data_IF_778802645718
#
_entry.id   IF_778802645718
#
_cell.length_a   1.000
_cell.length_b   1.000
_cell.length_c   1.000
_cell.angle_alpha   90.00
_cell.angle_beta   90.00
_cell.angle_gamma   90.00
#
_symmetry.space_group_name_H-M   'P 1'
#
loop_
_entity.id
_entity.type
_entity.pdbx_description
1 polymer ?
#
# COMPACT_ATOMS: atom_id res chain seq x y z
N UNK A 1 -30.53 -66.27 -17.08
CA UNK A 1 -30.82 -65.11 -16.46
C UNK A 1 -29.64 -64.13 -16.78
N UNK A 2 -30.15 -63.42 -17.69
CA UNK A 2 -31.09 -62.26 -17.22
C UNK A 2 -30.44 -60.57 -16.96
N UNK A 3 -29.90 -60.26 -17.72
CA UNK A 3 -29.17 -58.34 -17.63
C UNK A 3 -28.84 -58.21 -16.50
N UNK A 4 -27.32 -58.04 -16.91
CA UNK A 4 -26.67 -57.08 -16.40
C UNK A 4 -27.15 -55.28 -17.04
N UNK A 5 -27.26 -54.95 -16.32
CA UNK A 5 -27.45 -53.07 -17.11
C UNK A 5 -28.44 -52.64 -15.10
N UNK A 6 -27.29 -51.99 -15.05
CA UNK A 6 -27.10 -50.94 -14.00
C UNK A 6 -26.18 -49.88 -13.91
N UNK A 7 -26.37 -49.08 -15.30
CA UNK A 7 -25.46 -47.85 -15.47
C UNK A 7 -26.27 -46.44 -14.76
N UNK A 8 -26.08 -45.62 -14.32
CA UNK A 8 -25.90 -43.92 -14.91
C UNK A 8 -27.35 -43.88 -13.26
N UNK A 9 -26.80 -43.85 -12.29
CA UNK A 9 -27.01 -42.81 -11.17
C UNK A 9 -25.96 -42.14 -9.92
N UNK A 10 -25.38 -42.20 -10.51
CA UNK A 10 -24.23 -40.97 -10.14
C UNK A 10 -24.91 -39.74 -10.22
N UNK A 11 -25.86 -39.00 -9.43
CA UNK A 11 -25.84 -37.86 -9.27
C UNK A 11 -25.09 -36.56 -8.61
N UNK A 12 -24.49 -36.01 -8.89
CA UNK A 12 -23.19 -35.70 -8.22
C UNK A 12 -24.01 -34.25 -7.56
N UNK A 13 -24.32 -34.36 -6.40
CA UNK A 13 -24.44 -33.20 -5.70
C UNK A 13 -23.50 -32.36 -5.82
N UNK A 14 -23.57 -31.17 -6.64
CA UNK A 14 -23.01 -29.48 -7.08
C UNK A 14 -23.28 -29.31 -5.69
N UNK A 15 -22.27 -29.13 -4.79
CA UNK A 15 -22.65 -27.96 -4.00
C UNK A 15 -22.32 -26.70 -4.41
N UNK A 16 -23.52 -26.24 -4.78
CA UNK A 16 -23.33 -24.92 -4.96
C UNK A 16 -22.42 -23.82 -3.89
N UNK A 17 -21.30 -24.01 -4.13
CA UNK A 17 -20.41 -22.86 -2.94
C UNK A 17 -20.92 -21.80 -3.00
N UNK A 18 -21.94 -21.56 -2.55
CA UNK A 18 -22.75 -19.45 -2.71
C UNK A 18 -21.38 -19.07 -1.97
N UNK A 19 -21.12 -18.58 -3.27
CA UNK A 19 -20.39 -17.38 -2.57
C UNK A 19 -21.19 -16.28 -1.63
N UNK A 20 -21.15 -16.23 0.31
CA UNK A 20 -20.77 -15.43 1.10
C UNK A 20 -20.52 -14.02 0.11
N UNK A 21 -20.82 -13.12 -0.46
CA UNK A 21 -20.21 -11.59 -0.67
C UNK A 21 -20.10 -11.37 0.47
N UNK A 22 -18.87 -11.24 1.10
CA UNK A 22 -18.43 -10.62 2.02
C UNK A 22 -19.46 -9.77 2.44
N UNK A 23 -20.38 -9.37 3.14
CA UNK A 23 -21.33 -8.32 3.86
C UNK A 23 -20.57 -7.45 4.52
N UNK A 24 -20.85 -6.16 3.57
CA UNK A 24 -19.63 -5.00 4.00
C UNK A 24 -19.72 -4.63 5.54
N UNK A 25 -19.28 -4.49 6.60
CA UNK A 25 -19.29 -3.83 7.39
C UNK A 25 -19.54 -2.48 7.50
N UNK A 26 -20.18 -1.69 7.94
CA UNK A 26 -20.23 -0.50 8.07
C UNK A 26 -19.45 0.43 9.32
N UNK A 27 -18.59 1.32 8.41
CA UNK A 27 -17.52 1.90 9.13
C UNK A 27 -17.59 3.23 9.49
N UNK A 28 -17.14 3.85 10.55
CA UNK A 28 -17.00 5.74 10.67
C UNK A 28 -16.47 5.97 9.47
N UNK A 29 -17.27 7.38 8.54
CA UNK A 29 -16.41 8.05 7.93
C UNK A 29 -17.64 7.26 6.34
N UNK A 30 -18.14 6.23 6.43
CA UNK A 30 -19.29 5.60 5.58
C UNK A 30 -20.31 6.14 4.85
N UNK A 31 -20.50 6.89 3.46
CA UNK A 31 -21.96 7.56 3.39
C UNK A 31 -22.80 6.55 2.94
N UNK A 32 -23.85 6.80 3.52
CA UNK A 32 -24.78 5.29 3.21
C UNK A 32 -25.98 6.13 2.73
N UNK A 33 -27.41 5.41 1.58
CA UNK A 33 -28.60 5.80 1.72
C UNK A 33 -29.17 4.86 2.07
N UNK A 34 -30.80 5.17 2.88
CA UNK A 34 -31.20 4.68 3.79
C UNK A 34 -32.51 4.63 2.89
N UNK A 35 -33.02 3.59 2.68
CA UNK A 35 -34.48 3.77 1.64
C UNK A 35 -35.28 2.73 2.86
N UNK A 36 -36.13 3.67 3.08
CA UNK A 36 -37.40 2.11 3.42
C UNK A 36 -38.90 2.13 2.45
N UNK A 37 -38.99 1.23 2.24
CA UNK A 37 -40.39 0.46 1.16
C UNK A 37 -41.64 0.84 1.56
N UNK A 38 -42.31 1.79 0.30
CA UNK A 38 -43.41 2.53 1.25
C UNK A 38 -43.59 4.18 1.39
N UNK A 39 -42.46 4.46 2.13
CA UNK A 39 -41.98 5.88 3.01
C UNK A 39 -40.90 6.25 2.35
N UNK A 40 -40.71 7.13 1.48
CA UNK A 40 -40.22 7.94 0.34
C UNK A 40 -39.63 9.12 1.52
N UNK A 41 -40.62 9.74 2.65
CA UNK A 41 -40.00 10.81 3.70
C UNK A 41 -39.17 10.47 4.47
N UNK A 42 -38.93 8.84 4.82
CA UNK A 42 -37.65 8.58 5.83
C UNK A 42 -36.56 8.35 4.88
N UNK A 43 -36.30 8.73 3.66
CA UNK A 43 -35.14 8.37 2.93
C UNK A 43 -34.24 9.21 2.68
N UNK A 44 -33.47 8.96 3.62
CA UNK A 44 -31.56 9.61 3.75
C UNK A 44 -30.61 9.25 3.50
N UNK A 45 -30.20 10.52 3.06
CA UNK A 45 -28.30 10.12 2.66
C UNK A 45 -27.65 10.78 3.90
N UNK A 46 -26.88 9.49 4.39
CA UNK A 46 -26.51 10.48 6.14
C UNK A 46 -24.78 9.50 5.93
N UNK A 47 -24.09 10.44 6.63
CA UNK A 47 -22.44 9.76 6.86
C UNK A 47 -22.70 8.85 8.65
N UNK A 48 -21.88 7.89 8.69
CA UNK A 48 -21.85 6.98 9.62
C UNK A 48 -20.56 7.73 10.72
N UNK A 49 -21.14 8.81 11.87
CA UNK A 49 -20.30 9.67 12.49
C UNK A 49 -19.01 8.84 13.32
N UNK A 50 -18.14 9.38 13.63
CA UNK A 50 -16.81 8.41 14.19
C UNK A 50 -17.13 7.52 15.69
N UNK A 51 -18.17 8.17 16.45
CA UNK A 51 -18.95 6.87 17.35
C UNK A 51 -19.43 5.94 17.03
N UNK A 52 -20.20 5.44 15.30
CA UNK A 52 -20.21 4.82 14.87
C UNK A 52 -21.67 4.71 14.50
N UNK A 53 -22.07 6.08 15.00
CA UNK A 53 -23.71 6.19 14.50
C UNK A 53 -24.33 7.52 13.70
N UNK A 54 -25.65 6.80 13.15
CA UNK A 54 -26.12 7.50 11.79
C UNK A 54 -27.43 8.37 12.35
N UNK A 55 -27.74 9.36 12.06
CA UNK A 55 -29.14 10.01 12.54
C UNK A 55 -29.91 9.83 11.15
N UNK A 56 -31.33 9.35 12.11
CA UNK A 56 -32.16 8.85 10.54
C UNK A 56 -33.25 9.56 11.67
N UNK A 57 -34.47 9.61 10.68
CA UNK A 57 -35.62 10.53 11.21
C UNK A 57 -36.14 9.52 11.93
N UNK A 58 -37.32 10.43 12.72
CA UNK A 58 -38.29 9.33 13.98
C UNK A 58 -37.24 9.07 14.98
N UNK A 59 -36.02 8.59 14.48
CA UNK A 59 -35.32 7.64 15.60
C UNK A 59 -34.34 8.53 15.75
N UNK A 60 -34.09 9.41 15.68
CA UNK A 60 -32.65 9.89 15.85
C UNK A 60 -31.33 9.38 15.52
N UNK A 61 -30.26 9.61 16.98
CA UNK A 61 -29.14 8.86 16.43
C UNK A 61 -29.01 7.61 16.99
N UNK A 62 -28.56 6.71 15.66
CA UNK A 62 -28.69 5.43 15.94
C UNK A 62 -27.37 4.61 15.90
N UNK A 63 -26.94 3.69 16.45
CA UNK A 63 -25.55 3.18 16.75
C UNK A 63 -25.60 1.64 15.51
N UNK A 64 -25.04 2.08 14.28
CA UNK A 64 -25.28 1.03 13.15
C UNK A 64 -23.44 0.45 12.83
N UNK A 65 -22.52 1.19 13.13
CA UNK A 65 -21.30 1.05 13.26
C UNK A 65 -20.87 -0.33 13.71
N UNK A 66 -19.83 -1.02 12.64
CA UNK A 66 -19.35 -2.49 13.06
C UNK A 66 -20.55 -3.30 12.73
N UNK A 67 -21.97 -3.02 12.18
CA UNK A 67 -22.89 -3.85 11.86
C UNK A 67 -22.39 -4.31 10.56
N UNK A 68 -22.92 -5.26 9.35
CA UNK A 68 -23.09 -5.44 8.42
C UNK A 68 -24.56 -4.64 7.89
N UNK A 69 -24.44 -4.23 6.35
CA UNK A 69 -25.43 -3.67 6.21
C UNK A 69 -27.01 -4.14 5.86
N UNK A 70 -26.80 -5.67 5.97
CA UNK A 70 -28.39 -6.28 6.44
C UNK A 70 -28.28 -6.28 8.05
N UNK A 71 -27.58 -6.53 8.81
CA UNK A 71 -27.77 -6.27 9.94
C UNK A 71 -28.20 -4.55 10.63
N UNK A 72 -27.61 -3.92 9.94
CA UNK A 72 -28.25 -2.52 10.06
C UNK A 72 -29.46 -2.38 9.69
N UNK A 73 -29.82 -2.76 8.93
CA UNK A 73 -31.29 -2.66 8.03
C UNK A 73 -32.06 -3.46 8.81
N UNK A 74 -32.24 -4.51 9.97
CA UNK A 74 -32.47 -5.32 10.52
C UNK A 74 -33.19 -5.03 11.86
N UNK A 75 -31.71 -3.71 12.45
CA UNK A 75 -32.18 -2.86 13.71
C UNK A 75 -32.44 -1.77 13.63
N UNK A 76 -32.54 -1.03 12.33
CA UNK A 76 -33.48 0.21 11.80
C UNK A 76 -35.00 -0.30 11.99
N UNK A 77 -34.84 -1.52 10.81
CA UNK A 77 -36.34 -1.69 11.05
C UNK A 77 -36.97 -1.87 12.30
N UNK A 78 -36.64 -2.63 13.31
CA UNK A 78 -36.63 -2.91 14.29
C UNK A 78 -36.95 -1.82 15.22
N UNK A 79 -36.09 -0.43 15.19
CA UNK A 79 -36.28 0.26 16.08
C UNK A 79 -37.71 1.26 15.63
N UNK A 80 -38.29 1.29 13.83
CA UNK A 80 -39.04 1.76 13.84
C UNK A 80 -40.26 1.42 13.82
N UNK A 81 -40.33 -0.25 14.23
CA UNK A 81 -41.41 -0.90 14.72
C UNK A 81 -41.70 -0.81 16.09
N UNK A 82 -40.70 -1.04 16.88
CA UNK A 82 -41.00 -0.50 18.09
C UNK A 82 -41.11 0.42 18.77
N UNK A 83 -40.94 1.56 18.34
CA UNK A 83 -41.32 3.03 18.25
C UNK A 83 -42.50 3.51 18.42
N UNK A 84 -42.87 2.44 16.97
CA UNK A 84 -44.48 2.52 16.75
C UNK A 84 -45.03 3.37 14.98
N UNK A 85 -44.09 3.52 14.77
CA UNK A 85 -43.74 4.52 13.90
C UNK A 85 -44.89 3.65 12.63
N UNK A 86 -44.07 2.57 12.44
CA UNK A 86 -44.36 1.47 11.15
C UNK A 86 -44.76 0.40 11.88
N UNK A 87 -45.23 -0.61 11.24
CA UNK A 87 -45.75 -1.66 11.69
C UNK A 87 -45.31 -2.93 11.26
N UNK A 88 -44.31 -3.05 9.64
CA UNK A 88 -43.60 -3.92 9.19
C UNK A 88 -42.40 -3.11 8.22
N UNK A 89 -41.65 -2.40 9.16
CA UNK A 89 -40.63 -1.66 8.21
C UNK A 89 -39.90 -3.01 7.38
N UNK A 90 -39.63 -1.86 6.33
CA UNK A 90 -38.59 -2.62 5.48
C UNK A 90 -37.10 -1.87 4.87
N UNK A 91 -36.21 -2.02 5.64
CA UNK A 91 -35.47 -0.67 5.26
C UNK A 91 -34.32 -1.67 4.55
N UNK A 92 -33.63 -0.66 3.57
CA UNK A 92 -32.04 -1.41 2.08
C UNK A 92 -31.51 -0.32 2.65
N UNK A 93 -30.10 -0.80 3.02
CA UNK A 93 -29.00 0.63 3.23
C UNK A 93 -27.75 0.06 2.04
N UNK A 94 -28.05 1.42 1.15
CA UNK A 94 -26.88 1.29 0.54
C UNK A 94 -25.98 2.10 0.77
N UNK A 95 -24.27 1.64 0.43
CA UNK A 95 -23.54 2.36 0.80
C UNK A 95 -23.13 3.09 -0.40
N UNK A 96 -23.13 4.56 -0.14
CA UNK A 96 -22.52 5.49 -1.47
C UNK A 96 -21.70 5.41 -1.97
N UNK A 97 -20.45 5.68 -0.27
CA UNK A 97 -18.91 5.78 -0.39
C UNK A 97 -18.29 5.15 0.83
N UNK A 98 -17.71 4.08 0.49
CA UNK A 98 -16.84 3.41 1.66
C UNK A 98 -15.68 4.19 1.88
N UNK A 99 -15.50 4.61 2.83
CA UNK A 99 -14.29 5.87 3.53
C UNK A 99 -13.48 5.02 4.26
N UNK A 100 -14.06 3.54 4.91
CA UNK A 100 -13.03 2.85 5.60
C UNK A 100 -12.22 1.82 4.92
N UNK A 101 -12.06 1.84 3.67
CA UNK A 101 -11.65 0.66 2.60
C UNK A 101 -10.66 1.44 1.92
N UNK A 102 -9.75 2.59 2.79
CA UNK A 102 -7.91 2.74 2.06
C UNK A 102 -6.92 2.24 2.08
N UNK A 103 -6.10 2.35 1.49
CA UNK A 103 -4.48 2.04 1.53
C UNK A 103 -3.53 3.24 1.45
N UNK A 104 -3.19 3.85 2.35
CA UNK A 104 -2.09 5.15 2.16
C UNK A 104 -1.00 4.70 1.33
N UNK A 105 -0.89 5.40 0.33
CA UNK A 105 0.75 5.35 -0.63
C UNK A 105 1.05 6.79 -0.51
N UNK A 106 2.30 6.23 0.11
CA UNK A 106 3.15 7.67 0.47
C UNK A 106 4.11 7.70 0.19
N UNK A 107 5.43 8.98 0.39
CA UNK A 107 6.47 8.61 0.16
C UNK A 107 7.00 9.07 -1.62
N UNK A 108 7.64 8.72 -2.03
CA UNK A 108 8.43 9.34 -3.08
C UNK A 108 8.22 7.97 -4.15
N UNK A 109 6.89 8.14 -4.54
CA UNK A 109 6.18 8.05 -5.56
C UNK A 109 5.08 8.89 -6.85
N UNK A 110 4.80 8.29 -7.75
CA UNK A 110 4.37 9.99 -9.27
C UNK A 110 3.47 10.70 -8.09
N UNK A 111 2.54 9.59 -7.37
CA UNK A 111 1.04 10.62 -7.28
C UNK A 111 0.77 9.48 -5.77
N UNK A 112 1.39 10.60 -4.51
CA UNK A 112 1.28 9.98 -3.45
C UNK A 112 -0.42 10.12 -2.92
N UNK A 113 -1.15 9.41 -2.09
CA UNK A 113 -2.11 9.74 -1.57
C UNK A 113 -3.21 8.61 -1.20
N UNK A 114 -4.55 8.68 -0.89
CA UNK A 114 -5.09 7.45 -0.34
C UNK A 114 -6.06 6.81 -1.59
N UNK A 115 -5.97 5.54 -1.37
CA UNK A 115 -6.29 4.92 -2.75
C UNK A 115 -7.32 3.82 -2.52
N UNK A 116 -8.62 4.34 -2.52
CA UNK A 116 -9.82 3.13 -2.35
C UNK A 116 -9.71 1.49 -2.42
N UNK A 117 -9.60 0.50 -1.56
CA UNK A 117 -9.23 -0.74 -1.92
C UNK A 117 -10.27 -1.31 -1.88
N UNK A 118 -10.70 -1.62 -3.49
CA UNK A 118 -11.73 -2.50 -3.99
C UNK A 118 -11.83 -3.80 -4.35
N UNK A 119 -12.29 -4.82 -3.64
CA UNK A 119 -11.52 -6.15 -3.53
C UNK A 119 -10.43 -6.48 -3.30
N UNK A 120 -9.50 -7.98 -3.56
CA UNK A 120 -8.40 -8.23 -3.49
C UNK A 120 -7.23 -6.91 -4.83
N UNK A 121 -6.04 -7.01 -3.55
CA UNK A 121 -5.24 -5.81 -4.43
C UNK A 121 -4.09 -5.75 -3.61
N UNK A 122 -2.77 -5.80 -4.85
CA UNK A 122 -1.64 -6.43 -4.13
C UNK A 122 -0.76 -5.10 -3.89
N UNK A 123 0.39 -5.10 -3.39
CA UNK A 123 1.36 -4.12 -3.38
C UNK A 123 1.84 -3.43 -4.88
N UNK A 124 1.84 -4.28 -5.77
CA UNK A 124 2.47 -3.70 -7.30
C UNK A 124 0.72 -2.70 -7.97
N UNK A 125 0.21 -3.27 -7.35
CA UNK A 125 -1.08 -3.32 -8.02
C UNK A 125 -1.57 -1.27 -7.17
N UNK A 126 -1.14 -1.08 -6.06
CA UNK A 126 -1.45 0.13 -5.36
C UNK A 126 -0.17 0.96 -5.98
N UNK A 127 1.07 0.33 -6.51
CA UNK A 127 1.97 1.05 -6.53
C UNK A 127 1.63 1.31 -8.23
N UNK A 128 1.05 0.58 -9.01
CA UNK A 128 1.03 0.93 -10.16
C UNK A 128 -0.06 1.98 -10.44
N UNK A 129 -1.14 1.79 -9.65
CA UNK A 129 -2.35 3.01 -9.37
C UNK A 129 -2.00 4.32 -9.08
N UNK A 130 -0.75 4.28 -8.16
CA UNK A 130 0.39 5.53 -7.63
C UNK A 130 1.04 6.26 -8.27
N UNK A 131 0.86 5.30 -9.72
CA UNK A 131 1.97 5.82 -11.40
C UNK A 131 3.43 5.19 -11.15
N UNK A 132 3.50 4.47 -10.80
CA UNK A 132 4.80 3.57 -9.39
C UNK A 132 5.93 4.04 -8.76
N UNK A 133 6.73 4.07 -8.61
CA UNK A 133 8.11 4.50 -7.90
C UNK A 133 8.57 5.67 -8.72
N UNK A 134 8.49 7.01 -8.13
CA UNK A 134 9.56 7.86 -8.27
C UNK A 134 11.01 8.03 -9.02
N UNK A 135 11.36 8.87 -9.53
CA UNK A 135 13.01 8.76 -9.69
C UNK A 135 13.57 8.49 -8.87
N UNK A 136 13.09 9.02 -7.66
CA UNK A 136 14.02 9.04 -6.25
C UNK A 136 13.66 8.39 -5.43
N UNK A 137 12.63 7.51 -6.05
CA UNK A 137 12.12 6.84 -4.88
C UNK A 137 12.88 5.72 -4.85
N UNK A 138 13.00 4.82 -3.34
CA UNK A 138 13.60 3.53 -3.05
C UNK A 138 13.66 2.35 -4.43
N UNK A 139 13.71 1.41 -4.33
CA UNK A 139 13.90 0.52 -4.91
C UNK A 139 12.54 -0.98 -3.80
N UNK A 140 12.75 -0.35 -2.48
CA UNK A 140 12.31 -0.91 -1.60
C UNK A 140 11.38 -0.05 -0.70
N UNK A 141 9.95 -0.96 -0.79
CA UNK A 141 8.86 -0.44 0.10
C UNK A 141 8.68 -0.67 1.33
N UNK A 142 8.20 0.01 1.90
CA UNK A 142 7.59 -0.35 3.24
C UNK A 142 6.34 -0.59 3.53
N UNK A 143 5.73 -1.74 3.99
CA UNK A 143 4.52 -1.73 4.03
C UNK A 143 4.16 -2.12 5.66
N UNK A 144 3.30 -0.85 6.31
CA UNK A 144 3.08 -0.43 7.44
C UNK A 144 1.98 -1.30 7.74
N UNK A 145 1.38 -2.01 8.41
CA UNK A 145 0.35 -2.85 9.32
C UNK A 145 -0.27 -2.28 10.37
N UNK A 146 -1.05 -2.18 10.78
CA UNK A 146 -1.86 -2.32 12.19
C UNK A 146 -2.83 -3.35 12.34
N UNK A 147 -2.65 -4.47 12.99
CA UNK A 147 -3.35 -5.32 13.46
C UNK A 147 -3.30 -5.99 14.74
N UNK A 148 -4.63 -6.02 15.54
CA UNK A 148 -4.90 -6.41 16.68
C UNK A 148 -4.07 -5.21 17.73
N UNK A 149 -3.89 -3.91 17.36
CA UNK A 149 -3.16 -3.18 18.25
C UNK A 149 -1.51 -3.22 18.20
N UNK A 150 -1.21 -3.92 17.44
CA UNK A 150 0.29 -4.24 17.39
C UNK A 150 0.59 -3.69 15.59
N UNK A 151 1.76 -2.68 15.64
CA UNK A 151 2.15 -2.35 14.18
C UNK A 151 3.35 -3.01 13.62
N UNK A 152 2.98 -3.93 12.70
CA UNK A 152 4.46 -4.39 11.85
C UNK A 152 5.33 -3.27 10.57
N UNK A 153 6.17 -3.47 11.00
CA UNK A 153 6.65 -2.64 9.00
C UNK A 153 7.83 -4.27 8.54
N UNK A 154 7.19 -4.43 7.24
CA UNK A 154 7.91 -5.26 5.97
C UNK A 154 8.66 -4.32 5.14
N UNK A 155 9.92 -5.09 4.79
CA UNK A 155 10.66 -4.39 3.65
C UNK A 155 10.28 -5.21 2.40
N UNK A 156 9.95 -4.52 1.40
CA UNK A 156 10.00 -5.09 0.27
C UNK A 156 10.37 -4.68 -0.76
N UNK A 157 11.22 -5.74 -1.50
CA UNK A 157 11.97 -5.51 -2.96
C UNK A 157 11.35 -5.57 -4.18
N UNK A 158 10.85 -4.50 -4.25
CA UNK A 158 9.44 -4.48 -5.38
C UNK A 158 9.99 -4.56 -6.74
N UNK A 159 11.70 -3.97 -7.14
CA UNK A 159 12.29 -3.69 -8.41
C UNK A 159 13.31 -5.30 -8.16
N UNK A 160 13.52 -5.83 -7.39
CA UNK A 160 13.75 -7.24 -7.17
C UNK A 160 12.78 -8.30 -7.15
N UNK A 161 11.81 -8.58 -6.88
CA UNK A 161 10.46 -8.83 -7.02
C UNK A 161 10.08 -8.80 -8.71
N UNK A 162 10.20 -7.79 -9.62
CA UNK A 162 9.60 -7.16 -10.71
C UNK A 162 10.84 -8.07 -11.65
N UNK A 163 11.88 -8.15 -11.38
CA UNK A 163 12.88 -8.37 -12.69
C UNK A 163 13.23 -10.36 -12.07
N UNK A 164 12.91 -10.46 -10.95
CA UNK A 164 13.07 -12.15 -11.06
C UNK A 164 12.09 -12.64 -11.19
N UNK A 165 10.36 -12.18 -11.80
CA UNK A 165 9.53 -12.60 -11.43
C UNK A 165 8.66 -13.35 -10.53
N UNK A 166 9.73 -13.34 -9.30
CA UNK A 166 8.93 -14.14 -7.78
C UNK A 166 8.30 -13.13 -7.30
N UNK A 167 6.47 -13.34 -7.71
CA UNK A 167 5.79 -12.53 -6.51
C UNK A 167 5.22 -12.86 -4.90
N UNK A 168 6.22 -14.07 -4.32
CA UNK A 168 6.01 -14.21 -3.46
C UNK A 168 6.07 -13.10 -2.09
N UNK A 169 6.06 -12.14 -2.25
CA UNK A 169 6.65 -10.40 -1.40
C UNK A 169 5.44 -9.78 -2.18
N UNK A 170 4.83 -9.63 -3.16
CA UNK A 170 3.59 -9.16 -3.57
C UNK A 170 2.38 -9.38 -2.93
N UNK A 171 2.16 -9.27 -1.21
CA UNK A 171 1.47 -9.27 -0.43
C UNK A 171 0.00 -8.54 -0.92
N UNK A 172 -1.20 -9.09 -0.72
CA UNK A 172 -2.53 -8.34 -0.55
C UNK A 172 -2.51 -7.46 0.31
N UNK A 173 -2.88 -6.67 -0.06
CA UNK A 173 -3.43 -4.97 0.87
C UNK A 173 -5.09 -5.05 1.83
N UNK A 174 -4.79 -4.55 3.02
CA UNK A 174 -6.13 -4.55 3.63
C UNK A 174 -6.64 -2.88 3.76
N UNK A 175 -7.52 -2.61 4.20
CA UNK A 175 -8.06 -1.43 4.84
C UNK A 175 -7.00 -0.89 5.66
N UNK A 176 -6.26 0.48 5.50
CA UNK A 176 -5.82 0.85 6.59
C UNK A 176 -4.16 0.44 6.68
N UNK A 177 -3.95 -0.43 5.76
CA UNK A 177 -2.38 -0.09 5.07
C UNK A 177 -1.48 0.79 4.90
N UNK A 178 -0.30 0.83 5.03
CA UNK A 178 0.43 1.86 4.42
C UNK A 178 1.40 1.83 3.82
N UNK A 179 1.61 1.89 2.62
CA UNK A 179 3.06 1.97 1.89
C UNK A 179 3.53 3.04 1.44
N UNK A 180 4.56 2.76 2.25
CA UNK A 180 5.89 4.03 2.20
C UNK A 180 6.98 3.95 1.25
N UNK A 181 7.17 4.49 0.60
CA UNK A 181 8.40 4.21 -0.47
C UNK A 181 9.43 5.76 -0.23
N UNK A 182 10.40 4.95 0.67
CA UNK A 182 11.56 6.30 1.22
C UNK A 182 12.44 6.75 -0.25
N UNK A 183 13.56 7.68 0.21
CA UNK A 183 13.89 8.63 -0.72
C UNK A 183 15.04 7.22 -1.34
N UNK A 184 15.84 6.68 -2.38
CA UNK A 184 16.76 6.26 -3.04
C UNK A 184 17.78 6.31 -1.90
N UNK A 185 18.97 5.25 -1.69
CA UNK A 185 20.23 5.37 -0.98
C UNK A 185 20.86 6.25 -1.72
N UNK A 186 21.81 7.16 -1.27
CA UNK A 186 22.32 8.59 -2.00
C UNK A 186 23.78 8.22 -1.56
N UNK A 187 24.86 8.52 -2.71
CA UNK A 187 26.21 8.78 -2.32
C UNK A 187 26.74 9.66 -3.01
N UNK A 188 27.58 10.66 -2.23
CA UNK A 188 28.69 11.74 -2.41
C UNK A 188 29.80 11.44 -3.63
N UNK A 189 29.98 12.41 -4.43
CA UNK A 189 30.93 12.69 -4.90
C UNK A 189 32.04 14.62 -5.07
N UNK A 190 32.81 14.16 -4.42
CA UNK A 190 33.59 15.45 -4.32
C UNK A 190 35.26 15.37 -4.57
N UNK A 191 35.91 16.67 -5.39
CA UNK A 191 37.01 16.82 -5.73
C UNK A 191 36.88 16.81 -6.79
N UNK A 192 37.96 16.96 -7.71
CA UNK A 192 38.60 17.05 -9.23
C UNK A 192 37.40 15.71 -10.04
N UNK A 193 36.06 16.39 -10.30
CA UNK A 193 35.21 15.53 -10.80
C UNK A 193 34.05 16.59 -11.77
N UNK A 194 33.89 16.65 -12.83
CA UNK A 194 32.77 17.25 -13.52
C UNK A 194 31.79 17.83 -12.66
N UNK A 195 31.19 16.92 -12.31
CA UNK A 195 29.79 17.49 -11.26
C UNK A 195 30.20 16.90 -10.13
N UNK A 196 30.50 17.73 -8.91
CA UNK A 196 30.32 17.37 -7.31
C UNK A 196 29.14 17.72 -7.32
N UNK A 197 28.62 16.91 -5.74
CA UNK A 197 27.53 16.66 -5.39
C UNK A 197 26.95 15.19 -5.29
N UNK A 198 25.44 15.16 -4.71
CA UNK A 198 25.02 13.89 -3.84
C UNK A 198 24.33 13.35 -5.47
N UNK A 199 24.83 12.00 -5.70
CA UNK A 199 23.93 11.13 -6.43
C UNK A 199 23.25 9.88 -5.85
N UNK A 200 21.58 9.46 -6.80
CA UNK A 200 21.52 8.35 -6.47
C UNK A 200 22.23 7.30 -6.88
N UNK A 201 22.21 5.94 -5.43
CA UNK A 201 22.44 4.82 -5.40
C UNK A 201 22.10 3.89 -5.90
N UNK A 202 22.72 3.37 -7.20
CA UNK A 202 22.08 2.07 -7.92
C UNK A 202 22.21 1.01 -7.21
N UNK A 203 21.58 -0.06 -7.60
CA UNK A 203 21.99 -1.20 -7.40
C UNK A 203 23.47 -1.82 -7.76
N UNK A 204 24.28 -2.24 -6.80
CA UNK A 204 25.36 -3.03 -7.53
C UNK A 204 26.70 -1.87 -8.47
N UNK A 205 26.36 -0.76 -7.98
CA UNK A 205 26.82 0.19 -8.54
C UNK A 205 28.19 0.46 -8.18
N UNK A 206 29.33 0.45 -9.27
CA UNK A 206 30.55 0.70 -8.94
C UNK A 206 31.21 1.92 -8.85
N UNK A 207 32.50 2.32 -8.47
CA UNK A 207 33.01 3.71 -8.06
C UNK A 207 33.13 3.99 -9.65
N UNK A 208 33.77 3.56 -10.78
CA UNK A 208 33.98 3.67 -12.02
C UNK A 208 32.14 4.18 -12.62
N UNK A 209 31.27 3.12 -12.23
CA UNK A 209 29.59 4.25 -12.95
C UNK A 209 29.23 5.34 -12.16
N UNK A 210 29.72 5.22 -11.05
CA UNK A 210 29.18 6.78 -9.81
C UNK A 210 30.27 7.66 -10.71
N UNK A 211 31.56 7.55 -11.01
CA UNK A 211 32.19 8.63 -11.40
C UNK A 211 31.82 8.81 -12.83
N UNK A 212 31.07 8.13 -13.52
CA UNK A 212 30.99 8.89 -14.48
C UNK A 212 29.25 9.25 -14.41
N UNK A 213 28.90 8.82 -13.32
CA UNK A 213 27.47 10.14 -12.90
C UNK A 213 27.80 11.10 -13.01
N UNK A 214 29.21 11.18 -12.10
CA UNK A 214 29.58 12.61 -11.64
C UNK A 214 30.41 13.27 -13.07
N UNK A 215 29.82 12.52 -14.44
CA UNK A 215 30.68 13.14 -15.58
C UNK A 215 32.22 12.97 -15.68
N UNK A 216 32.45 12.36 -15.15
CA UNK A 216 33.82 11.66 -15.36
C UNK A 216 34.67 12.95 -14.41
N UNK A 217 36.32 12.76 -14.49
CA UNK A 217 37.09 13.51 -13.86
C UNK A 217 37.34 14.62 -14.87
N UNK A 218 38.03 15.96 -13.69
CA UNK A 218 38.41 17.23 -14.74
C UNK A 218 39.52 17.20 -14.98
N UNK A 219 40.26 17.42 -15.89
CA UNK A 219 41.75 17.80 -16.69
C UNK A 219 42.82 17.87 -15.49
N UNK A 220 42.79 17.94 -14.27
CA UNK A 220 43.28 17.67 -13.19
C UNK A 220 42.86 16.82 -12.24
N UNK A 221 41.72 15.92 -12.77
CA UNK A 221 41.60 14.36 -12.12
C UNK A 221 42.29 13.54 -12.34
N UNK A 222 42.50 12.83 -11.24
CA UNK A 222 42.99 11.16 -11.38
C UNK A 222 42.85 10.36 -10.39
N UNK A 223 42.60 8.76 -11.38
CA UNK A 223 42.39 7.62 -11.21
C UNK A 223 43.14 7.40 -9.66
N UNK A 224 44.44 8.05 -9.48
CA UNK A 224 45.35 7.46 -8.86
C UNK A 224 45.03 8.17 -7.39
N UNK A 225 44.76 6.93 -6.53
CA UNK A 225 44.44 7.02 -5.58
C UNK A 225 43.01 7.84 -4.98
N UNK A 226 42.49 7.24 -5.61
CA UNK A 226 40.91 7.41 -5.43
C UNK A 226 40.61 7.07 -4.01
N UNK A 227 39.71 7.23 -3.24
CA UNK A 227 39.73 6.98 -1.71
C UNK A 227 37.80 7.31 -1.84
N UNK A 228 37.24 6.58 -0.68
CA UNK A 228 35.97 6.63 -0.44
C UNK A 228 35.92 6.83 1.32
N UNK A 229 35.63 7.77 1.88
CA UNK A 229 35.13 7.96 3.00
C UNK A 229 33.77 7.55 3.46
N UNK A 230 33.85 6.07 4.39
CA UNK A 230 32.60 5.64 4.61
C UNK A 230 32.69 5.39 6.14
N UNK A 231 31.60 5.16 6.36
CA UNK A 231 30.65 5.54 7.90
C UNK A 231 30.77 4.01 8.15
N UNK A 232 31.06 3.36 9.00
CA UNK A 232 31.21 1.70 9.38
C UNK A 232 29.64 2.01 10.75
N UNK A 233 29.48 0.44 10.70
CA UNK A 233 28.61 0.22 11.80
C UNK A 233 28.49 1.35 13.22
N UNK A 234 29.54 1.43 13.51
CA UNK A 234 29.73 2.46 14.73
C UNK A 234 29.92 3.83 14.42
N UNK A 235 29.53 4.08 13.20
CA UNK A 235 29.31 5.65 13.12
C UNK A 235 30.64 6.15 13.03
N UNK A 236 31.84 5.71 13.04
CA UNK A 236 33.56 6.15 12.70
C UNK A 236 33.51 6.18 11.34
N UNK A 237 33.96 7.51 10.98
CA UNK A 237 34.24 7.64 9.74
C UNK A 237 36.39 6.66 9.00
N UNK A 238 36.14 6.04 8.02
CA UNK A 238 37.09 4.78 7.43
C UNK A 238 37.51 5.66 6.36
N UNK A 239 38.73 5.60 6.16
CA UNK A 239 39.57 5.62 4.55
C UNK A 239 39.75 4.83 3.70
N UNK A 240 39.33 4.56 2.39
CA UNK A 240 39.44 3.06 2.21
C UNK A 240 40.08 3.83 0.53
N UNK A 241 40.97 3.37 0.39
CA UNK A 241 41.62 3.07 -0.64
C UNK A 241 40.66 2.48 -1.73
N UNK A 242 40.27 2.42 -3.36
CA UNK A 242 39.63 2.05 -3.97
C UNK A 242 39.84 1.74 -5.08
N UNK A 243 39.28 0.85 -5.73
CA UNK A 243 39.67 0.73 -7.69
C UNK A 243 38.23 0.51 -7.83
N UNK A 244 38.37 1.12 -9.47
CA UNK A 244 37.22 1.13 -10.08
C UNK A 244 36.33 0.48 -9.87
N UNK A 245 36.52 -0.86 -9.88
CA UNK A 245 35.79 -2.09 -9.63
C UNK A 245 35.20 -2.40 -8.82
N UNK A 246 35.23 -1.84 -7.21
CA UNK A 246 34.66 -1.93 -6.31
C UNK A 246 33.17 -1.40 -5.91
N UNK A 247 32.55 -1.64 -5.18
CA UNK A 247 30.97 -1.39 -4.89
C UNK A 247 31.02 0.04 -4.17
N UNK A 248 30.15 1.06 -4.54
CA UNK A 248 29.60 2.14 -3.52
C UNK A 248 28.44 1.67 -2.62
N UNK A 249 28.51 2.43 -1.37
CA UNK A 249 27.66 1.86 -0.58
C UNK A 249 26.93 3.15 -0.14
N UNK A 250 26.03 3.39 0.53
CA UNK A 250 25.10 4.36 0.89
C UNK A 250 25.61 5.16 1.76
N UNK A 251 25.63 6.73 2.02
CA UNK A 251 26.30 7.67 2.35
C UNK A 251 27.78 7.72 2.16
N UNK A 252 28.17 6.97 1.02
CA UNK A 252 30.13 6.89 0.96
C UNK A 252 30.53 8.09 0.10
N UNK A 253 31.15 8.40 0.68
CA UNK A 253 31.91 9.67 -0.36
C UNK A 253 33.21 9.45 -1.12
N UNK A 254 32.70 9.57 -2.34
CA UNK A 254 33.67 9.05 -2.69
C UNK A 254 34.11 10.75 -3.54
N UNK A 255 36.07 10.69 -3.16
CA UNK A 255 36.66 12.03 -3.16
C UNK A 255 38.07 11.34 -4.14
N UNK A 256 37.93 12.80 -5.34
CA UNK A 256 38.92 12.43 -6.13
C UNK A 256 40.09 13.96 -6.41
N UNK A 257 41.34 13.06 -5.86
CA UNK A 257 42.32 14.03 -5.48
C UNK A 257 43.06 14.81 -6.99
N UNK A 258 43.45 15.57 -7.03
CA UNK A 258 44.19 16.59 -8.01
C UNK A 258 45.58 15.36 -8.52
N UNK A 259 46.02 15.46 -9.77
CA UNK A 259 46.84 14.38 -10.61
C UNK A 259 48.06 15.67 -9.65
N UNK A 260 48.81 15.20 -8.85
CA UNK A 260 50.01 15.48 -8.75
C UNK A 260 51.25 15.02 -10.16
N UNK A 261 51.95 16.12 -10.61
CA UNK A 261 52.73 15.67 -12.49
C UNK A 261 53.33 15.00 -12.26
#
# INVERSE_FOLDING_TARGET
>A
MKKLMKWLAALALLSAVGSAAADAVLGPGDVLKITVYNNPDLTTETRVSDAGTVTFPLLGPVEIGGLTSAGAEKKLGGLLESGGFLRKAQVNILITQIQNQQVSVLGQVNRPGRYPIEGRRSVLDLLALAGGIAPEGSDTVSLIRKRNGATTKESIDVVGMVRSGQLANDFELSANDVLYVERAPRFYIYGEVQRPGPFRLERGMTVLQALSTGGGLTARGTERGLIIKRRDANGKQQVIDVKQDDLVQTDDVVYVKESLF
#
